data_IF_614170825472
#
_entry.id   IF_614170825472
#
_cell.length_a   1.000
_cell.length_b   1.000
_cell.length_c   1.000
_cell.angle_alpha   90.00
_cell.angle_beta   90.00
_cell.angle_gamma   90.00
#
_symmetry.space_group_name_H-M   'P 1'
#
loop_
_entity.id
_entity.type
_entity.pdbx_description
1 polymer ?
#
# COMPACT_ATOMS: atom_id res chain seq x y z
N UNK A 1 -42.98 -21.30 -46.11
CA UNK A 1 -41.59 -21.22 -46.23
C UNK A 1 -41.38 -20.28 -45.46
N UNK A 2 -40.92 -20.15 -44.19
CA UNK A 2 -40.09 -21.13 -43.47
C UNK A 2 -40.42 -20.90 -41.92
N UNK A 3 -41.40 -22.27 -40.87
CA UNK A 3 -40.79 -22.32 -39.81
C UNK A 3 -39.88 -23.35 -39.68
N UNK A 4 -38.73 -23.22 -38.15
CA UNK A 4 -38.05 -24.42 -37.60
C UNK A 4 -37.04 -23.11 -37.71
N UNK A 5 -36.39 -22.80 -36.06
CA UNK A 5 -36.33 -23.61 -35.08
C UNK A 5 -36.21 -22.90 -33.61
N UNK A 6 -36.90 -22.77 -33.05
CA UNK A 6 -36.18 -22.28 -31.46
C UNK A 6 -35.54 -23.52 -30.77
N UNK A 7 -34.00 -22.21 -30.86
CA UNK A 7 -32.84 -23.82 -30.18
C UNK A 7 -33.18 -22.67 -28.60
N UNK A 8 -33.74 -23.65 -27.65
CA UNK A 8 -33.21 -22.83 -26.18
C UNK A 8 -32.20 -23.38 -25.84
N UNK A 9 -30.98 -23.06 -26.16
CA UNK A 9 -29.73 -23.59 -25.39
C UNK A 9 -29.87 -22.77 -24.05
N UNK A 10 -30.27 -23.88 -23.12
CA UNK A 10 -30.07 -23.30 -21.59
C UNK A 10 -28.74 -23.13 -21.29
N UNK A 11 -28.76 -22.04 -21.15
CA UNK A 11 -27.02 -21.44 -20.68
C UNK A 11 -26.95 -21.87 -19.52
N UNK A 12 -26.18 -23.19 -19.09
CA UNK A 12 -25.64 -23.91 -18.17
C UNK A 12 -24.40 -22.71 -17.59
N UNK A 13 -25.01 -21.75 -17.06
CA UNK A 13 -23.56 -21.25 -16.29
C UNK A 13 -22.91 -22.12 -15.14
N UNK A 14 -21.86 -22.17 -15.39
CA UNK A 14 -21.18 -23.15 -14.55
C UNK A 14 -20.17 -22.45 -13.48
N UNK A 15 -20.95 -22.43 -12.37
CA UNK A 15 -20.14 -21.78 -10.95
C UNK A 15 -19.00 -22.77 -10.93
N UNK A 16 -17.87 -21.28 -10.67
CA UNK A 16 -16.19 -22.67 -10.45
C UNK A 16 -15.88 -21.78 -9.00
N UNK A 17 -16.29 -22.24 -7.93
CA UNK A 17 -15.31 -22.40 -6.96
C UNK A 17 -14.83 -22.19 -6.30
N UNK A 18 -13.29 -21.57 -6.11
CA UNK A 18 -12.18 -21.64 -6.01
C UNK A 18 -11.20 -21.08 -4.90
N UNK A 19 -10.99 -21.92 -3.81
CA UNK A 19 -10.38 -21.14 -2.54
C UNK A 19 -8.71 -21.17 -2.74
N UNK A 20 -8.19 -19.91 -2.59
CA UNK A 20 -6.60 -19.74 -2.73
C UNK A 20 -6.54 -19.79 -1.41
N UNK A 21 -4.75 -20.27 -1.28
CA UNK A 21 -3.88 -21.07 -0.02
C UNK A 21 -4.22 -19.53 1.07
N UNK A 22 -4.99 -18.41 0.90
CA UNK A 22 -5.34 -17.66 2.05
C UNK A 22 -6.67 -18.00 2.56
N UNK A 23 -7.92 -18.37 2.22
CA UNK A 23 -8.66 -19.13 2.66
C UNK A 23 -9.92 -18.12 1.71
N UNK A 24 -9.53 -17.04 0.24
CA UNK A 24 -10.36 -16.11 0.23
C UNK A 24 -11.07 -17.46 -1.03
N UNK A 25 -12.54 -16.95 -1.00
CA UNK A 25 -13.62 -17.89 -2.02
C UNK A 25 -13.50 -17.17 -3.69
N UNK A 26 -13.52 -17.50 -4.51
CA UNK A 26 -13.45 -16.71 -5.78
C UNK A 26 -14.19 -17.45 -5.83
N UNK A 27 -15.44 -17.08 -6.91
CA UNK A 27 -17.27 -17.50 -7.18
C UNK A 27 -16.53 -16.92 -8.55
N UNK A 28 -16.73 -17.83 -9.68
CA UNK A 28 -16.71 -17.21 -10.66
C UNK A 28 -17.87 -18.06 -11.84
N UNK A 29 -19.30 -17.07 -12.75
CA UNK A 29 -20.00 -17.65 -12.90
C UNK A 29 -19.48 -17.47 -14.71
N UNK A 30 -19.35 -18.51 -15.23
CA UNK A 30 -19.33 -18.31 -16.59
C UNK A 30 -20.00 -18.58 -16.97
N UNK A 31 -20.73 -17.85 -18.28
CA UNK A 31 -21.93 -18.03 -19.17
C UNK A 31 -21.55 -18.54 -20.95
N UNK A 32 -20.34 -18.76 -21.21
CA UNK A 32 -20.70 -19.29 -22.36
C UNK A 32 -19.18 -20.09 -22.85
N UNK A 33 -19.05 -20.59 -23.75
CA UNK A 33 -18.14 -21.78 -24.52
C UNK A 33 -17.06 -20.85 -24.72
N UNK A 34 -17.10 -19.99 -25.82
CA UNK A 34 -15.94 -19.17 -26.51
C UNK A 34 -15.11 -18.41 -25.87
N UNK A 35 -15.46 -18.29 -24.18
CA UNK A 35 -14.65 -17.64 -23.36
C UNK A 35 -12.98 -18.60 -22.84
N UNK A 36 -13.29 -19.85 -23.15
CA UNK A 36 -12.64 -21.03 -22.61
C UNK A 36 -10.92 -21.11 -23.43
N UNK A 37 -10.32 -20.25 -24.36
CA UNK A 37 -9.25 -20.76 -24.91
C UNK A 37 -8.48 -19.36 -25.08
N UNK A 38 -8.86 -18.29 -24.33
CA UNK A 38 -7.25 -17.34 -24.37
C UNK A 38 -7.88 -16.60 -23.11
N UNK A 39 -7.27 -17.27 -22.03
CA UNK A 39 -6.39 -16.85 -20.60
C UNK A 39 -5.61 -15.53 -20.50
N UNK A 40 -6.15 -14.88 -20.82
CA UNK A 40 -5.03 -13.98 -20.54
C UNK A 40 -4.58 -12.56 -19.63
N UNK A 41 -3.85 -13.23 -18.92
CA UNK A 41 -3.61 -12.86 -16.92
C UNK A 41 -2.20 -11.87 -17.76
N UNK A 42 -2.65 -10.95 -18.99
CA UNK A 42 -1.40 -9.82 -19.53
C UNK A 42 -2.24 -8.25 -19.59
N UNK A 43 -2.73 -8.44 -18.91
CA UNK A 43 -3.81 -6.43 -19.46
C UNK A 43 -3.61 -5.53 -18.09
N UNK A 44 -3.35 -6.00 -16.84
CA UNK A 44 -3.66 -5.54 -15.99
C UNK A 44 -2.38 -4.19 -15.48
N UNK A 45 -1.18 -4.79 -15.06
CA UNK A 45 0.07 -4.00 -14.05
C UNK A 45 0.48 -3.02 -15.27
N UNK A 46 0.75 -3.38 -16.36
CA UNK A 46 1.04 -2.62 -17.78
C UNK A 46 0.41 -1.54 -17.71
N UNK A 47 -0.56 -1.17 -17.55
CA UNK A 47 -1.53 -0.03 -17.68
C UNK A 47 -1.14 0.88 -16.67
N UNK A 48 -0.96 0.26 -15.24
CA UNK A 48 -0.67 1.17 -14.01
C UNK A 48 0.51 1.12 -14.29
N UNK A 49 1.48 0.33 -14.51
CA UNK A 49 2.88 0.85 -14.71
C UNK A 49 3.19 2.30 -15.42
N UNK A 50 2.40 2.14 -16.47
CA UNK A 50 2.20 3.33 -17.45
C UNK A 50 2.03 4.51 -16.61
N UNK A 51 0.81 4.54 -16.14
CA UNK A 51 -0.22 5.49 -15.19
C UNK A 51 0.75 6.14 -14.00
N UNK A 52 1.38 5.04 -13.35
CA UNK A 52 2.29 5.22 -12.14
C UNK A 52 3.71 6.28 -12.41
N UNK A 53 4.19 6.03 -13.81
CA UNK A 53 5.30 6.84 -14.46
C UNK A 53 4.68 8.47 -14.57
N UNK A 54 3.27 9.00 -14.25
CA UNK A 54 2.51 9.84 -13.86
C UNK A 54 2.52 10.60 -12.57
N UNK A 55 2.72 9.95 -11.34
CA UNK A 55 2.35 10.21 -9.95
C UNK A 55 2.77 11.31 -9.52
N UNK A 56 4.19 11.84 -9.88
CA UNK A 56 5.10 13.03 -9.91
C UNK A 56 3.94 14.19 -10.25
N UNK A 57 3.30 14.36 -11.37
CA UNK A 57 2.18 15.31 -11.37
C UNK A 57 1.60 15.50 -10.36
N UNK A 58 0.81 14.56 -9.93
CA UNK A 58 0.12 14.65 -8.52
C UNK A 58 0.61 15.30 -7.29
N UNK A 59 2.19 15.54 -7.34
CA UNK A 59 3.13 16.03 -6.39
C UNK A 59 3.04 17.53 -6.23
N UNK A 60 2.43 18.01 -7.17
CA UNK A 60 1.91 19.71 -7.29
C UNK A 60 0.96 20.17 -6.71
N UNK A 61 -0.09 19.12 -6.65
CA UNK A 61 -1.55 19.57 -5.88
C UNK A 61 -1.43 18.81 -4.54
N UNK A 62 -1.13 18.98 -3.15
CA UNK A 62 -1.58 18.16 -2.39
C UNK A 62 -2.50 19.00 -1.53
N UNK A 63 -3.11 18.62 -1.17
CA UNK A 63 -4.15 19.17 -0.20
C UNK A 63 -4.15 18.37 1.53
N UNK A 64 -4.51 18.45 2.55
CA UNK A 64 -4.14 18.33 3.75
C UNK A 64 -5.60 18.53 3.84
N UNK A 65 -6.49 17.42 4.66
CA UNK A 65 -7.85 17.94 5.51
C UNK A 65 -7.66 18.92 6.52
N UNK A 66 -8.47 19.93 7.09
CA UNK A 66 -8.17 20.58 8.21
C UNK A 66 -9.53 20.39 9.38
N UNK A 67 -10.57 20.05 8.37
CA UNK A 67 -11.87 19.85 9.07
C UNK A 67 -12.31 19.15 10.60
N UNK A 68 -13.34 19.56 11.25
CA UNK A 68 -13.06 18.85 12.37
C UNK A 68 -11.90 18.18 13.30
N UNK A 69 -10.81 18.76 13.15
CA UNK A 69 -9.72 18.49 13.99
C UNK A 69 -9.82 19.32 15.58
N UNK A 70 -9.09 18.37 16.73
CA UNK A 70 -9.63 19.26 17.83
C UNK A 70 -8.27 19.93 17.79
N UNK A 71 -8.43 21.04 18.56
CA UNK A 71 -7.38 21.86 19.41
C UNK A 71 -6.35 21.42 20.03
N UNK A 72 -7.06 20.04 20.83
CA UNK A 72 -5.90 19.59 22.17
C UNK A 72 -5.33 18.53 21.56
N UNK A 73 -4.13 18.45 21.52
CA UNK A 73 -3.42 17.38 21.35
C UNK A 73 -1.71 17.71 20.40
N UNK A 74 -1.19 16.64 20.31
CA UNK A 74 -0.44 16.66 18.87
C UNK A 74 -0.19 16.94 17.51
N UNK A 75 0.69 18.11 17.32
CA UNK A 75 0.23 18.40 15.38
C UNK A 75 1.80 17.59 14.94
N UNK A 76 1.64 16.75 14.20
CA UNK A 76 2.41 16.34 13.30
C UNK A 76 2.92 16.98 11.70
N UNK A 77 4.63 17.44 11.64
CA UNK A 77 5.02 17.65 10.25
C UNK A 77 5.59 16.98 9.59
N UNK A 78 5.08 16.76 8.70
CA UNK A 78 5.51 15.90 7.36
C UNK A 78 6.15 16.86 7.01
N UNK A 79 7.71 16.45 6.38
CA UNK A 79 8.22 17.23 5.47
C UNK A 79 8.03 16.81 4.01
N UNK A 80 7.94 17.85 3.22
CA UNK A 80 7.34 17.61 1.67
C UNK A 80 8.14 16.35 0.87
N UNK A 81 9.64 16.47 1.02
CA UNK A 81 10.66 15.50 0.16
C UNK A 81 10.00 14.26 0.57
N UNK A 82 10.15 13.75 1.71
CA UNK A 82 9.41 12.64 2.26
C UNK A 82 8.42 11.87 1.16
N UNK A 83 6.77 13.14 1.21
CA UNK A 83 6.20 12.80 1.16
C UNK A 83 6.25 12.73 -0.28
N UNK A 84 6.53 13.39 -1.07
CA UNK A 84 6.63 13.85 -2.48
C UNK A 84 7.37 12.50 -3.69
N UNK A 85 8.32 12.16 -2.63
CA UNK A 85 8.94 10.64 -2.89
C UNK A 85 8.53 9.48 -2.67
N UNK A 86 7.36 9.10 -1.42
CA UNK A 86 6.28 7.81 -1.43
C UNK A 86 5.38 7.80 -2.12
N UNK A 87 4.75 9.35 -2.43
CA UNK A 87 3.84 9.34 -3.62
C UNK A 87 4.26 9.00 -4.99
N UNK A 88 5.54 9.20 -5.09
CA UNK A 88 6.24 8.49 -6.68
C UNK A 88 6.46 7.09 -7.03
N UNK A 89 7.21 6.49 -5.53
CA UNK A 89 6.78 5.04 -5.63
C UNK A 89 5.91 4.08 -5.45
N UNK A 90 4.66 5.04 -5.26
CA UNK A 90 3.39 4.14 -5.11
C UNK A 90 2.93 3.66 -6.18
N UNK A 91 1.56 3.08 -6.20
CA UNK A 91 0.62 2.54 -7.21
C UNK A 91 -0.81 3.26 -7.31
N UNK A 92 -1.34 3.66 -8.17
CA UNK A 92 -2.90 3.76 -7.95
C UNK A 92 -3.67 3.21 -7.83
N UNK A 93 -3.66 1.94 -7.32
CA UNK A 93 -4.47 1.04 -7.01
C UNK A 93 -3.96 -0.28 -5.98
N UNK A 94 -2.72 -0.43 -5.74
CA UNK A 94 -2.23 -1.02 -4.35
C UNK A 94 -1.64 -0.25 -3.62
N UNK A 95 -2.19 -0.70 -2.19
CA UNK A 95 -2.10 0.23 -1.29
C UNK A 95 -0.25 0.10 -1.06
N UNK A 96 0.40 1.00 -0.55
CA UNK A 96 1.74 0.84 0.04
C UNK A 96 1.93 1.82 1.28
N UNK A 97 2.67 1.23 2.70
CA UNK A 97 2.49 1.62 3.65
C UNK A 97 4.40 1.86 3.82
N UNK A 98 4.15 3.02 4.75
CA UNK A 98 5.96 3.13 6.06
C UNK A 98 5.36 3.74 6.82
N UNK A 99 6.30 2.86 7.80
CA UNK A 99 6.44 3.43 9.30
C UNK A 99 7.17 4.77 9.44
N UNK A 100 6.21 5.62 10.51
CA UNK A 100 6.59 6.97 10.69
C UNK A 100 7.76 6.99 12.02
N UNK A 101 8.92 7.66 12.11
CA UNK A 101 9.39 8.11 13.02
C UNK A 101 9.84 9.66 13.42
N UNK A 102 10.17 9.68 14.16
CA UNK A 102 10.45 11.59 14.66
C UNK A 102 10.79 11.66 16.02
N UNK A 103 10.77 12.97 16.46
CA UNK A 103 11.15 13.83 17.34
C UNK A 103 10.34 14.81 17.60
N UNK A 104 9.94 15.28 18.80
CA UNK A 104 9.57 16.47 19.29
C UNK A 104 10.80 17.66 18.96
N UNK A 105 10.23 18.74 18.68
CA UNK A 105 11.64 20.23 18.90
C UNK A 105 11.99 20.32 20.00
N UNK A 106 13.21 20.71 20.56
CA UNK A 106 13.90 21.02 21.75
C UNK A 106 12.71 22.23 22.34
N UNK A 107 11.95 22.98 21.92
CA UNK A 107 11.23 24.08 22.77
C UNK A 107 9.68 23.90 22.29
N UNK A 108 9.30 22.88 21.96
CA UNK A 108 8.37 22.71 21.73
C UNK A 108 7.27 21.25 21.73
N UNK A 109 7.50 20.07 22.71
CA UNK A 109 6.82 18.89 22.81
C UNK A 109 5.53 18.71 22.19
N UNK A 110 4.50 19.54 22.20
CA UNK A 110 3.46 19.41 21.40
C UNK A 110 3.39 19.11 20.16
N UNK A 111 4.64 19.55 19.40
CA UNK A 111 4.99 19.06 17.74
C UNK A 111 5.67 18.02 17.54
N UNK A 112 5.09 17.32 16.63
CA UNK A 112 5.71 15.71 16.28
C UNK A 112 6.59 16.22 14.77
N UNK A 113 7.29 16.50 14.70
CA UNK A 113 8.10 16.45 13.33
C UNK A 113 8.44 15.23 12.86
N UNK A 114 8.53 14.60 11.69
CA UNK A 114 8.40 12.97 11.24
C UNK A 114 9.88 13.31 10.50
N UNK A 115 10.64 12.45 10.76
CA UNK A 115 12.40 12.50 10.44
C UNK A 115 12.51 11.75 9.62
N UNK A 116 11.25 10.35 9.42
CA UNK A 116 11.76 9.00 8.94
C UNK A 116 10.45 8.49 8.66
N UNK A 117 10.68 7.88 7.28
CA UNK A 117 9.84 6.97 7.04
C UNK A 117 10.71 5.45 6.44
N UNK A 118 9.84 4.25 7.11
CA UNK A 118 10.16 3.02 6.97
C UNK A 118 9.87 2.52 6.24
N UNK A 119 10.28 1.69 4.87
CA UNK A 119 9.24 0.89 4.07
C UNK A 119 10.00 -0.13 4.76
N UNK A 120 8.54 -1.06 5.32
CA UNK A 120 9.48 -2.83 5.58
C UNK A 120 9.16 -3.64 4.01
N UNK A 121 9.22 -4.81 4.30
CA UNK A 121 8.55 -5.74 3.54
C UNK A 121 7.69 -5.95 3.15
N UNK A 122 6.39 -5.83 2.17
CA UNK A 122 5.36 -5.25 2.13
C UNK A 122 4.38 -5.98 0.23
N UNK A 123 3.00 -6.51 1.11
CA UNK A 123 2.15 -6.35 -0.77
C UNK A 123 1.20 -5.29 0.25
N UNK A 124 0.21 -5.16 -0.92
CA UNK A 124 -0.91 -4.75 -0.67
C UNK A 124 -1.99 -5.22 -1.30
N UNK A 125 -3.39 -4.66 -1.10
CA UNK A 125 -4.23 -4.59 -1.86
C UNK A 125 -4.85 -3.48 -2.05
N UNK A 126 -6.20 -3.13 -2.79
CA UNK A 126 -6.48 -1.68 -3.45
C UNK A 126 -7.65 -1.14 -1.75
N UNK A 127 -7.58 -1.96 -0.63
CA UNK A 127 -8.50 -1.79 0.95
C UNK A 127 -7.65 -2.00 1.84
N UNK A 128 -6.57 -2.42 1.91
CA UNK A 128 -5.93 -2.98 2.80
C UNK A 128 -3.83 -3.36 2.49
N UNK A 129 -2.95 -2.79 3.65
CA UNK A 129 -1.41 -3.26 3.09
C UNK A 129 -1.66 -4.46 4.27
N UNK A 130 -0.54 -5.38 3.68
CA UNK A 130 0.16 -6.51 4.73
C UNK A 130 1.65 -6.04 5.18
N UNK A 131 1.91 -5.99 6.39
CA UNK A 131 3.08 -5.53 6.90
C UNK A 131 3.85 -7.02 7.85
N UNK A 132 5.27 -7.05 8.02
CA UNK A 132 5.53 -7.83 8.87
C UNK A 132 5.02 -7.77 10.18
N UNK A 133 5.18 -8.56 11.34
CA UNK A 133 4.82 -7.97 12.67
C UNK A 133 5.96 -7.36 13.21
N UNK A 134 7.50 -7.76 12.82
CA UNK A 134 8.12 -7.36 13.29
C UNK A 134 8.43 -5.64 12.85
N UNK A 135 8.38 -4.49 14.19
CA UNK A 135 8.64 -3.59 13.82
C UNK A 135 10.11 -3.20 13.67
N UNK A 136 10.29 -1.82 12.75
CA UNK A 136 11.99 -1.51 12.60
C UNK A 136 12.88 -1.35 13.33
N UNK A 137 14.02 -2.05 13.46
CA UNK A 137 14.68 -1.60 14.00
C UNK A 137 16.28 -1.59 13.65
N UNK A 138 17.15 -0.18 13.58
CA UNK A 138 18.49 0.16 13.44
C UNK A 138 18.82 1.40 14.32
N UNK A 139 20.05 1.50 13.85
CA UNK A 139 20.79 2.61 15.18
C UNK A 139 20.40 3.73 15.16
N UNK A 140 20.36 4.31 13.69
CA UNK A 140 19.51 5.57 13.07
C UNK A 140 18.02 6.14 13.77
N UNK A 141 17.13 4.97 14.21
CA UNK A 141 16.10 4.81 15.33
C UNK A 141 16.15 5.03 16.16
N UNK A 142 17.27 4.94 17.07
CA UNK A 142 17.13 4.74 18.14
C UNK A 142 16.90 6.08 19.14
N UNK A 143 16.89 7.19 18.42
CA UNK A 143 17.01 8.71 19.10
C UNK A 143 15.49 9.44 18.35
N UNK A 144 15.07 8.63 18.21
CA UNK A 144 13.35 8.80 17.76
C UNK A 144 12.17 8.09 18.39
N UNK A 145 11.31 8.38 18.41
CA UNK A 145 10.03 7.97 18.87
C UNK A 145 9.30 7.42 17.57
N UNK A 146 8.58 6.22 17.51
CA UNK A 146 7.71 5.89 16.64
C UNK A 146 5.99 6.83 16.45
N UNK A 147 5.95 7.43 15.40
CA UNK A 147 4.72 7.98 15.46
C UNK A 147 3.62 7.36 14.43
N UNK A 148 3.38 5.73 14.56
CA UNK A 148 2.60 5.17 13.31
C UNK A 148 3.09 5.05 12.30
N UNK A 149 2.00 5.39 11.16
CA UNK A 149 2.04 4.92 9.98
C UNK A 149 1.27 5.56 9.08
N UNK A 150 1.69 5.94 7.87
CA UNK A 150 1.31 6.41 6.57
C UNK A 150 1.15 5.45 5.31
N UNK A 151 0.47 5.54 4.85
CA UNK A 151 -0.63 4.00 3.45
C UNK A 151 -0.96 5.08 2.51
N UNK A 152 -1.16 4.95 1.59
CA UNK A 152 -2.01 5.42 -0.02
C UNK A 152 -3.07 4.55 0.21
N UNK A 153 -4.19 5.45 -0.43
CA UNK A 153 -5.68 4.68 -0.80
C UNK A 153 -5.96 5.34 -1.92
N UNK A 154 -6.48 4.21 -3.28
CA UNK A 154 -7.15 4.49 -4.21
C UNK A 154 -8.06 5.44 -4.53
N UNK A 155 -8.68 5.87 -3.34
CA UNK A 155 -9.87 6.57 -3.43
C UNK A 155 -10.02 7.02 -2.27
N UNK A 156 -10.31 8.40 -1.99
CA UNK A 156 -10.50 9.33 -0.49
C UNK A 156 -11.66 8.58 0.00
N UNK A 157 -11.40 8.52 1.34
CA UNK A 157 -12.75 7.97 2.22
C UNK A 157 -13.06 9.00 3.18
N UNK A 158 -14.34 9.45 3.24
CA UNK A 158 -14.91 10.54 4.49
C UNK A 158 -14.48 9.74 6.08
N UNK A 159 -14.14 8.42 6.10
CA UNK A 159 -13.61 8.45 7.07
C UNK A 159 -12.88 7.28 6.97
N UNK A 160 -12.03 7.16 8.03
CA UNK A 160 -10.67 6.15 8.47
C UNK A 160 -11.74 4.52 8.41
N UNK A 161 -10.71 3.93 7.61
CA UNK A 161 -10.74 2.40 7.64
C UNK A 161 -11.14 1.79 8.45
N UNK A 162 -12.19 0.64 8.73
CA UNK A 162 -12.05 -0.68 9.71
C UNK A 162 -11.12 -1.22 9.35
N UNK A 163 -10.21 -1.33 8.36
CA UNK A 163 -8.97 -2.31 8.25
C UNK A 163 -7.76 -1.47 8.83
N UNK A 164 -7.80 0.35 8.69
CA UNK A 164 -7.04 0.71 9.57
C UNK A 164 -6.98 0.44 11.07
N UNK A 165 -8.03 1.13 11.53
CA UNK A 165 -8.35 1.16 12.55
C UNK A 165 -7.92 -0.44 13.22
N UNK A 166 -8.09 -1.64 12.69
CA UNK A 166 -8.00 -3.13 12.89
C UNK A 166 -6.72 -3.10 12.75
N UNK A 167 -6.07 -2.88 11.87
CA UNK A 167 -4.15 -2.64 11.67
C UNK A 167 -3.15 -1.98 12.46
N UNK A 168 -3.81 -0.55 12.69
CA UNK A 168 -3.24 0.25 14.13
C UNK A 168 -3.15 -0.47 15.56
N UNK A 169 -4.62 -0.75 15.80
CA UNK A 169 -4.83 -1.55 17.26
C UNK A 169 -3.96 -2.75 17.53
N UNK A 170 -3.90 -3.46 16.30
CA UNK A 170 -3.14 -4.51 16.79
C UNK A 170 -1.68 -4.44 17.13
N UNK A 171 -1.13 -3.31 16.00
CA UNK A 171 0.19 -3.44 16.11
C UNK A 171 0.48 -2.79 17.24
N UNK A 172 -0.35 -1.68 17.85
CA UNK A 172 0.06 -1.16 19.31
C UNK A 172 -0.52 -2.23 20.64
N UNK A 173 -1.01 -3.36 20.22
CA UNK A 173 -1.07 -4.48 21.07
C UNK A 173 -0.20 -5.42 21.23
N UNK A 174 0.59 -5.36 20.30
CA UNK A 174 2.07 -6.27 20.11
C UNK A 174 2.71 -5.43 20.47
N UNK A 175 3.14 -4.02 20.49
CA UNK A 175 4.56 -3.43 20.25
C UNK A 175 3.98 -1.94 21.66
N UNK A 176 4.22 -2.33 22.83
CA UNK A 176 4.41 -1.19 23.69
C UNK A 176 5.03 0.18 23.38
N UNK A 177 5.76 -0.24 22.27
CA UNK A 177 7.14 0.86 21.53
C UNK A 177 5.99 2.65 21.11
N UNK A 178 4.32 1.33 21.02
CA UNK A 178 3.55 2.58 20.35
C UNK A 178 2.58 3.38 21.05
N UNK A 179 3.03 4.06 21.32
CA UNK A 179 1.59 4.94 22.29
C UNK A 179 0.65 5.59 21.90
N UNK A 180 -0.61 5.27 22.31
CA UNK A 180 -1.91 5.00 21.70
C UNK A 180 -2.51 7.35 21.55
N UNK A 181 -1.75 7.75 22.15
CA UNK A 181 -1.48 9.32 22.06
C UNK A 181 -0.66 9.57 21.09
N UNK A 182 0.18 9.17 20.72
CA UNK A 182 1.42 9.98 19.82
C UNK A 182 1.33 9.30 18.60
N UNK A 183 0.79 8.28 18.19
CA UNK A 183 0.43 7.18 17.19
C UNK A 183 -0.54 7.44 16.35
N UNK A 184 -0.52 8.09 14.37
CA UNK A 184 -1.22 8.60 13.85
C UNK A 184 -1.35 7.27 12.76
N UNK A 185 -2.27 7.24 12.03
CA UNK A 185 -2.49 7.22 10.74
C UNK A 185 -2.70 8.10 10.01
N UNK A 186 -1.93 8.30 8.55
CA UNK A 186 -1.66 9.35 7.87
C UNK A 186 -2.24 8.73 6.93
N UNK A 187 -3.62 8.83 6.30
CA UNK A 187 -4.13 8.05 4.91
C UNK A 187 -3.37 9.10 3.57
N UNK A 188 -3.24 8.60 2.39
CA UNK A 188 -2.62 9.51 1.28
C UNK A 188 -3.35 9.28 0.21
N UNK A 189 -4.87 9.67 0.04
CA UNK A 189 -5.66 9.42 -0.80
C UNK A 189 -5.09 10.08 -2.22
N UNK A 190 -5.42 9.55 -3.44
CA UNK A 190 -5.20 9.66 -4.97
C UNK A 190 -6.86 10.10 -5.26
N UNK A 191 -6.79 11.31 -5.34
CA UNK A 191 -7.90 12.57 -6.13
C UNK A 191 -7.37 12.62 -7.51
N UNK A 192 -8.53 13.26 -8.52
CA UNK A 192 -8.37 13.15 -9.79
C UNK A 192 -7.08 14.49 -10.11
N UNK A 193 -6.00 14.38 -10.44
CA UNK A 193 -4.98 15.03 -10.41
C UNK A 193 -4.55 15.18 -9.47
N UNK A 194 -4.43 14.84 -8.22
CA UNK A 194 -3.78 15.75 -7.24
C UNK A 194 -3.68 14.17 -5.97
N UNK A 195 -3.18 14.85 -4.74
CA UNK A 195 -3.58 13.54 -3.49
C UNK A 195 -4.01 14.87 -2.52
N UNK A 196 -4.75 14.42 -1.22
CA UNK A 196 -5.41 14.45 -0.07
C UNK A 196 -4.86 13.61 0.92
N UNK A 197 -4.39 14.03 2.32
CA UNK A 197 -4.20 13.58 3.08
C UNK A 197 -5.18 13.92 4.26
N UNK A 198 -5.24 13.06 5.09
CA UNK A 198 -5.80 13.12 6.54
C UNK A 198 -4.86 12.48 7.50
N UNK A 199 -4.86 12.57 8.66
CA UNK A 199 -3.93 12.19 9.78
C UNK A 199 -4.97 11.70 11.13
N UNK A 200 -5.21 10.51 11.43
CA UNK A 200 -6.04 10.14 12.35
C UNK A 200 -5.16 9.78 13.57
N UNK A 201 -5.74 9.84 14.92
CA UNK A 201 -5.47 8.82 16.06
C UNK A 201 -6.64 8.06 16.67
N UNK A 202 -6.10 6.74 17.04
CA UNK A 202 -7.52 6.01 17.70
C UNK A 202 -7.97 6.35 18.87
N UNK A 203 -9.14 6.22 19.17
CA UNK A 203 -10.00 6.77 20.08
C UNK A 203 -9.72 5.29 21.23
N UNK A 204 -9.88 5.48 22.76
CA UNK A 204 -9.72 4.21 23.48
C UNK A 204 -10.59 3.12 23.13
N UNK A 205 -11.81 3.21 22.60
CA UNK A 205 -12.58 2.56 22.36
C UNK A 205 -12.01 2.40 20.98
N UNK A 206 -11.52 3.09 19.97
CA UNK A 206 -11.36 2.53 18.61
C UNK A 206 -10.20 1.29 19.11
N UNK A 207 -9.34 1.40 19.80
CA UNK A 207 -8.41 0.45 20.30
C UNK A 207 -8.73 -0.87 20.83
N UNK A 208 -10.31 -0.84 21.68
CA UNK A 208 -10.69 -1.95 22.23
C UNK A 208 -10.97 -2.83 20.89
N UNK A 209 -11.71 -2.29 20.38
CA UNK A 209 -12.72 -2.37 19.14
C UNK A 209 -11.76 -3.22 18.10
N UNK A 210 -10.48 -2.34 17.75
CA UNK A 210 -9.62 -2.83 16.45
C UNK A 210 -8.67 -3.94 17.06
N UNK A 211 -8.70 -3.93 18.39
CA UNK A 211 -7.60 -5.31 18.53
C UNK A 211 -8.26 -6.82 18.98
N UNK A 212 -10.06 -6.32 19.10
CA UNK A 212 -10.75 -7.51 19.11
C UNK A 212 -11.19 -7.79 17.76
N UNK A 213 -11.55 -7.19 16.74
CA UNK A 213 -11.69 -7.64 15.45
C UNK A 213 -11.08 -8.27 14.65
N UNK A 214 -12.21 -9.32 14.06
CA UNK A 214 -11.35 -10.27 13.46
C UNK A 214 -12.21 -10.57 11.92
N UNK A 215 -12.99 -9.51 11.68
CA UNK A 215 -14.10 -9.26 10.01
C UNK A 215 -12.70 -8.10 9.61
N UNK A 216 -12.79 -8.96 7.98
CA UNK A 216 -11.73 -8.23 7.37
C UNK A 216 -12.71 -7.47 6.15
N UNK A 217 -14.05 -7.72 6.00
CA UNK A 217 -14.80 -6.77 5.58
C UNK A 217 -14.98 -5.36 5.55
N UNK A 218 -15.50 -4.26 4.67
CA UNK A 218 -15.89 -3.42 4.80
C UNK A 218 -17.22 -2.96 5.51
N UNK A 219 -17.82 -3.16 6.17
CA UNK A 219 -18.68 -3.40 7.07
C UNK A 219 -18.83 -4.10 8.63
N UNK A 220 -17.61 -3.87 8.79
CA UNK A 220 -17.45 -5.39 10.04
C UNK A 220 -18.51 -4.45 11.20
N UNK A 221 -18.84 -5.61 12.18
CA UNK A 221 -19.36 -5.50 13.46
C UNK A 221 -19.31 -4.75 14.28
N UNK A 222 -20.25 -3.62 14.83
CA UNK A 222 -19.49 -2.55 15.79
C UNK A 222 -18.46 -1.46 15.38
N UNK A 223 -18.03 -1.42 13.99
CA UNK A 223 -17.27 -0.28 14.00
C UNK A 223 -18.55 1.31 13.84
N UNK A 224 -17.82 1.71 14.33
CA UNK A 224 -17.93 2.82 14.79
C UNK A 224 -17.53 4.45 14.35
N UNK A 225 -17.68 5.71 13.79
CA UNK A 225 -16.74 6.73 13.52
C UNK A 225 -16.38 7.21 15.09
N UNK A 226 -16.78 6.94 15.98
CA UNK A 226 -16.21 7.25 17.73
C UNK A 226 -15.12 6.48 17.92
N UNK A 227 -14.55 5.58 17.07
CA UNK A 227 -13.37 4.83 16.85
C UNK A 227 -12.29 5.75 16.76
N UNK A 228 -11.87 6.42 15.93
CA UNK A 228 -11.44 7.43 15.60
C UNK A 228 -11.28 9.08 15.70
N UNK A 229 -10.02 9.82 15.63
CA UNK A 229 -10.14 11.71 15.78
C UNK A 229 -9.29 11.63 14.71
N UNK A 230 -9.73 12.66 14.06
CA UNK A 230 -8.40 13.51 13.16
C UNK A 230 -7.72 14.41 13.88
N UNK A 231 -6.56 14.63 13.34
CA UNK A 231 -5.44 15.35 14.73
C UNK A 231 -4.92 16.04 13.18
N UNK A 232 -3.81 17.10 14.12
CA UNK A 232 -3.47 18.20 13.28
C UNK A 232 -1.96 18.06 12.59
N UNK A 233 -2.23 17.78 11.34
CA UNK A 233 -1.02 17.61 10.38
C UNK A 233 -0.67 18.67 9.25
N UNK A 234 0.79 18.75 9.05
CA UNK A 234 0.94 20.62 8.56
C UNK A 234 1.98 19.55 7.61
N UNK A 235 2.32 20.47 6.43
CA UNK A 235 3.27 19.88 5.34
C UNK A 235 4.47 21.17 5.64
N UNK A 236 5.74 20.93 5.57
CA UNK A 236 7.02 21.93 5.45
C UNK A 236 8.25 21.69 5.07
N UNK A 237 8.63 22.56 4.26
CA UNK A 237 10.02 22.43 3.74
C UNK A 237 11.14 23.02 3.92
N UNK A 238 10.91 22.90 5.28
CA UNK A 238 11.92 23.91 6.30
C UNK A 238 13.14 22.47 6.70
N UNK A 239 12.64 21.26 6.76
CA UNK A 239 13.86 20.31 6.71
C UNK A 239 13.03 19.03 6.06
N UNK A 240 14.16 18.43 6.17
CA UNK A 240 14.32 17.18 5.15
C UNK A 240 14.09 16.38 6.04
N UNK A 241 13.42 15.23 5.67
CA UNK A 241 13.68 13.69 5.87
C UNK A 241 14.15 12.59 5.50
N UNK A 242 14.47 11.36 5.76
CA UNK A 242 15.01 10.52 5.37
C UNK A 242 14.19 9.10 4.97
N UNK A 243 14.41 8.65 4.15
CA UNK A 243 14.16 7.07 3.99
C UNK A 243 14.87 5.57 4.57
N UNK A 244 14.05 4.81 5.44
CA UNK A 244 15.30 3.65 5.54
C UNK A 244 14.16 2.26 4.87
N UNK A 245 15.07 1.64 3.92
CA UNK A 245 14.53 0.54 3.19
C UNK A 245 15.21 -1.21 3.76
N UNK A 246 14.76 -2.40 3.37
CA UNK A 246 15.49 -3.33 3.72
C UNK A 246 16.39 -3.34 3.41
N UNK A 247 17.70 -3.87 3.86
CA UNK A 247 18.82 -4.04 3.55
C UNK A 247 19.21 -4.97 2.50
N UNK A 248 18.29 -6.34 2.48
CA UNK A 248 18.16 -7.14 1.72
C UNK A 248 17.12 -7.39 0.90
N UNK A 249 17.27 -7.57 -0.62
CA UNK A 249 15.90 -7.64 -1.07
C UNK A 249 15.12 -6.35 -1.72
N UNK A 250 13.52 -6.48 -1.06
CA UNK A 250 12.65 -5.27 -1.99
C UNK A 250 12.14 -5.21 -1.04
N UNK A 251 11.34 -3.80 -0.84
CA UNK A 251 9.84 -3.83 0.26
C UNK A 251 9.04 -3.85 -0.51
N UNK A 252 9.22 -3.92 -1.88
CA UNK A 252 7.30 -4.34 -2.58
C UNK A 252 7.42 -5.87 -2.95
N UNK A 253 7.04 -6.71 -1.95
CA UNK A 253 6.62 -7.54 -2.33
C UNK A 253 5.32 -7.78 -3.30
N UNK A 254 4.39 -6.87 -3.84
CA UNK A 254 3.23 -7.27 -4.98
C UNK A 254 3.28 -8.23 -5.74
N UNK A 255 5.01 -8.38 -6.41
CA UNK A 255 5.35 -9.17 -7.85
C UNK A 255 5.74 -10.58 -7.05
N UNK A 256 6.24 -10.50 -5.95
CA UNK A 256 6.97 -11.89 -5.10
C UNK A 256 5.93 -12.37 -3.81
N UNK A 257 4.99 -12.26 -4.23
CA UNK A 257 3.67 -12.62 -2.67
C UNK A 257 4.26 -13.79 -1.71
N UNK A 258 4.47 -14.87 -2.43
CA UNK A 258 5.20 -15.92 -1.87
C UNK A 258 6.44 -16.10 -0.91
N UNK A 259 6.55 -15.11 -1.14
CA UNK A 259 8.37 -14.69 -0.49
C UNK A 259 8.11 -13.65 0.64
N UNK A 260 6.88 -13.33 0.62
CA UNK A 260 6.23 -12.39 2.04
C UNK A 260 6.06 -13.21 2.91
N UNK A 261 6.16 -13.17 4.45
CA UNK A 261 5.94 -13.70 5.89
C UNK A 261 5.57 -13.02 6.64
N UNK A 262 3.96 -12.92 7.19
CA UNK A 262 4.11 -12.44 8.25
C UNK A 262 4.94 -12.51 9.87
N UNK A 263 6.13 -13.26 9.45
CA UNK A 263 6.94 -13.63 10.95
C UNK A 263 8.73 -12.93 10.11
N UNK A 264 8.31 -12.49 9.34
CA UNK A 264 9.71 -12.22 8.22
C UNK A 264 10.39 -11.72 8.78
N UNK A 265 11.89 -11.87 9.15
CA UNK A 265 12.91 -11.01 9.74
C UNK A 265 13.58 -9.86 8.40
N UNK A 266 13.82 -8.88 8.82
CA UNK A 266 14.35 -7.81 8.00
C UNK A 266 15.53 -7.03 8.28
N UNK A 267 16.28 -6.51 8.22
CA UNK A 267 17.43 -6.03 8.64
C UNK A 267 17.36 -3.93 7.41
N UNK A 268 17.71 -3.33 7.94
CA UNK A 268 17.23 -2.13 6.92
C UNK A 268 19.03 -1.15 6.92
N UNK A 269 18.67 -0.20 6.41
CA UNK A 269 19.87 0.20 5.14
C UNK A 269 19.30 1.41 5.11
N UNK A 270 20.03 3.19 5.20
CA UNK A 270 19.80 3.84 4.83
C UNK A 270 20.22 4.52 3.60
N UNK A 271 18.86 4.38 2.61
CA UNK A 271 18.82 4.89 1.08
C UNK A 271 17.33 4.84 0.84
N UNK A 272 17.19 5.29 -0.51
CA UNK A 272 15.39 6.14 -0.91
C UNK A 272 15.17 4.71 -1.77
N UNK A 273 13.83 4.46 -1.50
CA UNK A 273 12.93 3.35 -1.88
C UNK A 273 13.29 3.81 -3.43
N UNK A 274 13.28 2.92 -4.05
CA UNK A 274 12.09 2.49 -5.57
C UNK A 274 10.87 2.52 -5.80
N UNK A 275 10.79 2.53 -7.17
CA UNK A 275 9.65 2.52 -7.57
C UNK A 275 8.80 1.82 -7.57
N UNK A 276 7.54 2.14 -7.59
CA UNK A 276 6.43 0.89 -7.18
C UNK A 276 7.18 -0.82 -8.50
N UNK A 277 7.25 -0.18 -10.00
CA UNK A 277 7.47 -1.11 -10.95
C UNK A 277 9.33 -1.19 -11.48
N UNK A 278 9.65 -0.54 -10.30
CA UNK A 278 11.24 -1.36 -10.42
C UNK A 278 11.63 -2.31 -10.53
N UNK A 279 12.35 -2.53 -11.26
CA UNK A 279 13.15 -3.85 -11.92
C UNK A 279 12.94 -5.23 -11.05
N UNK A 280 13.91 -4.87 -9.94
CA UNK A 280 14.66 -4.86 -8.80
C UNK A 280 12.67 -5.75 -8.08
N UNK A 281 11.49 -5.18 -7.81
CA UNK A 281 10.43 -6.06 -7.78
C UNK A 281 9.74 -6.67 -8.18
N UNK A 282 10.05 -6.93 -9.63
CA UNK A 282 9.35 -7.97 -10.15
C UNK A 282 10.12 -8.60 -11.02
N UNK A 283 11.43 -9.76 -10.82
CA UNK A 283 12.15 -10.18 -11.25
C UNK A 283 11.79 -11.36 -12.37
N UNK A 284 10.51 -11.82 -12.03
CA UNK A 284 9.86 -12.75 -12.71
C UNK A 284 9.77 -12.44 -14.08
N UNK A 285 9.23 -11.35 -14.62
CA UNK A 285 8.70 -10.19 -15.51
C UNK A 285 9.89 -10.51 -16.53
N UNK A 286 11.09 -10.15 -15.98
CA UNK A 286 12.96 -10.35 -16.59
C UNK A 286 12.93 -11.18 -17.13
N UNK A 287 13.14 -12.15 -15.87
CA UNK A 287 13.44 -14.21 -16.05
C UNK A 287 12.88 -14.76 -17.36
N UNK A 288 11.83 -14.31 -16.85
CA UNK A 288 10.82 -15.38 -18.09
C UNK A 288 10.73 -14.99 -19.68
N UNK A 289 11.56 -13.57 -20.01
CA UNK A 289 11.76 -13.16 -21.33
C UNK A 289 13.07 -13.79 -21.90
N UNK A 290 14.28 -13.79 -21.13
CA UNK A 290 15.05 -14.52 -21.33
C UNK A 290 14.68 -16.26 -21.60
N UNK A 291 13.91 -16.95 -21.14
CA UNK A 291 13.99 -18.18 -21.12
C UNK A 291 12.82 -18.49 -22.49
N UNK A 292 12.66 -17.58 -23.74
CA UNK A 292 11.95 -17.69 -25.22
C UNK A 292 13.15 -17.24 -26.01
N UNK A 293 14.57 -17.37 -25.49
CA UNK A 293 15.34 -17.82 -26.40
C UNK A 293 15.75 -19.14 -27.26
N UNK A 294 14.87 -19.57 -27.59
CA UNK A 294 15.33 -20.77 -28.59
C UNK A 294 16.09 -20.35 -29.15
N UNK A 295 17.67 -20.21 -29.97
CA UNK A 295 18.10 -19.93 -30.53
C UNK A 295 17.89 -20.72 -32.53
N UNK A 296 17.02 -22.21 -31.98
CA UNK A 296 17.37 -22.58 -32.94
C UNK A 296 15.95 -22.58 -33.90
N UNK A 297 15.66 -21.11 -34.74
CA UNK A 297 14.77 -21.57 -36.02
C UNK A 297 14.99 -20.32 -37.19
N UNK A 298 15.58 -19.27 -37.28
CA UNK A 298 15.74 -18.60 -38.06
C UNK A 298 16.66 -17.39 -37.74
N UNK A 299 18.33 -17.46 -38.40
CA UNK A 299 18.64 -16.66 -38.14
C UNK A 299 19.08 -15.98 -39.35
N UNK A 300 18.25 -14.83 -39.17
CA UNK A 300 17.92 -13.71 -40.41
C UNK A 300 19.59 -13.34 -40.09
N UNK A 301 20.47 -12.96 -41.66
CA UNK A 301 21.66 -12.40 -42.00
C UNK A 301 21.90 -11.33 -41.14
N UNK A 302 22.80 -11.29 -40.00
CA UNK A 302 22.81 -10.12 -38.61
C UNK A 302 23.91 -9.40 -39.38
N UNK A 303 24.19 -8.69 -40.45
CA UNK A 303 25.15 -7.57 -41.18
C UNK A 303 25.12 -6.36 -39.87
N UNK A 304 26.04 -6.80 -38.31
CA UNK A 304 26.43 -5.80 -37.64
C UNK A 304 27.72 -5.11 -38.69
N UNK A 305 27.50 -3.97 -38.72
CA UNK A 305 28.61 -2.90 -39.63
C UNK A 305 29.52 -1.77 -38.25
N UNK A 306 28.90 -2.03 -36.91
CA UNK A 306 28.83 -1.27 -35.91
C UNK A 306 29.60 -1.91 -34.61
N UNK A 307 30.78 -1.99 -34.44
CA UNK A 307 31.40 -3.00 -32.94
C UNK A 307 30.50 -1.77 -31.77
#
# INVERSE_FOLDING_TARGET
IEKQTKDSSQLTATTTETVNKHGDRIITTTTTNYETSTFASKTEWRIRAISATNLHLRTNHIYVSSDDIKETGYRYILPKNILKKFIIISDLRTQIAGYLYGVSPPDNPQVKEIRCVVLPPQWGTHQTVHLPNLLPQHEYLKDMEPLGWIHTQPNELPQLSPQDITTHAKVMNDHASWDGEKTVIITCSFTPGSVSLTAYKLTPTGYDWGRSNTDRGNNPKGYAPSHYEKVQMLLSDRFLGFFMIPGQGSWNYNFMGVRHDANMKYDLMLSNPKEFYHEIHRPSHFLNFSNEENPDTFTVDREDRLN
#
